data_IF_485789347295
#
_entry.id   IF_485789347295
#
_cell.length_a   1.000
_cell.length_b   1.000
_cell.length_c   1.000
_cell.angle_alpha   90.00
_cell.angle_beta   90.00
_cell.angle_gamma   90.00
#
_symmetry.space_group_name_H-M   'P 1'
#
loop_
_entity.id
_entity.type
_entity.pdbx_description
1 polymer ?
#
# COMPACT_ATOMS: atom_id res chain seq x y z
N UNK A 1 -23.30 40.02 -20.73
CA UNK A 1 -22.24 38.69 -20.72
C UNK A 1 -22.28 38.01 -19.33
N UNK A 2 -22.96 36.72 -18.95
CA UNK A 2 -23.10 36.15 -17.88
C UNK A 2 -22.37 34.40 -18.03
N UNK A 3 -21.37 34.57 -17.29
CA UNK A 3 -20.91 33.43 -16.94
C UNK A 3 -21.69 31.90 -15.94
N UNK A 4 -22.19 31.25 -16.37
CA UNK A 4 -22.96 30.11 -15.64
C UNK A 4 -21.89 29.00 -15.47
N UNK A 5 -21.51 29.21 -14.36
CA UNK A 5 -20.62 28.31 -13.61
C UNK A 5 -21.60 26.48 -13.31
N UNK A 6 -21.14 25.47 -14.60
CA UNK A 6 -21.22 24.36 -14.93
C UNK A 6 -20.85 23.70 -13.27
N UNK A 7 -21.14 23.52 -12.51
CA UNK A 7 -20.36 23.12 -11.56
C UNK A 7 -21.40 21.48 -11.41
N UNK A 8 -20.64 20.55 -11.76
CA UNK A 8 -20.82 19.31 -11.93
C UNK A 8 -21.37 18.80 -10.26
N UNK A 9 -22.56 18.50 -9.76
CA UNK A 9 -22.95 17.93 -9.00
C UNK A 9 -22.42 16.48 -8.73
N UNK A 10 -21.70 16.36 -7.89
CA UNK A 10 -21.01 14.81 -7.53
C UNK A 10 -21.99 13.74 -7.07
N UNK A 11 -22.52 13.32 -7.88
CA UNK A 11 -23.25 12.30 -6.82
C UNK A 11 -23.11 11.62 -5.71
N UNK A 12 -23.84 11.33 -4.56
CA UNK A 12 -23.66 11.06 -3.24
C UNK A 12 -23.10 9.86 -3.54
N UNK A 13 -23.87 9.01 -4.88
CA UNK A 13 -23.59 7.59 -4.82
C UNK A 13 -21.94 7.37 -5.54
N UNK A 14 -20.90 8.36 -5.92
CA UNK A 14 -19.75 7.98 -6.79
C UNK A 14 -18.89 7.33 -4.95
N UNK A 15 -18.73 8.73 -3.97
CA UNK A 15 -17.96 8.07 -3.30
C UNK A 15 -18.28 6.67 -2.35
N UNK A 16 -19.54 6.93 -1.99
CA UNK A 16 -20.40 5.59 -1.44
C UNK A 16 -19.83 4.21 -2.63
N UNK A 17 -19.76 3.90 -3.39
CA UNK A 17 -19.46 3.17 -4.49
C UNK A 17 -18.11 3.09 -4.18
N UNK A 18 -17.00 3.95 -4.26
CA UNK A 18 -15.75 3.91 -4.15
C UNK A 18 -15.44 3.43 -3.21
N UNK A 19 -15.89 3.67 -1.89
CA UNK A 19 -15.73 2.66 -0.65
C UNK A 19 -16.05 1.21 -0.75
N UNK A 20 -17.18 0.66 -1.51
CA UNK A 20 -17.30 -0.41 -1.06
C UNK A 20 -16.79 -1.22 -1.98
N UNK A 21 -16.42 -0.52 -3.28
CA UNK A 21 -15.06 -0.88 -4.24
C UNK A 21 -13.63 -1.25 -2.96
N UNK A 22 -12.92 -0.89 -2.39
CA UNK A 22 -12.25 -0.61 -1.76
C UNK A 22 -11.96 -1.90 -0.39
N UNK A 23 -13.47 -1.56 0.17
CA UNK A 23 -13.68 -3.22 1.23
C UNK A 23 -13.82 -3.98 0.99
N UNK A 24 -14.40 -4.08 -0.86
CA UNK A 24 -14.25 -5.36 -1.04
C UNK A 24 -13.02 -6.05 -0.91
N UNK A 25 -11.94 -4.76 -1.63
CA UNK A 25 -10.61 -5.71 -2.15
C UNK A 25 -9.38 -5.47 -1.02
N UNK A 26 -10.34 -5.18 0.02
CA UNK A 26 -9.05 -5.31 1.39
C UNK A 26 -9.84 -6.68 1.77
N UNK A 27 -11.12 -6.81 1.99
CA UNK A 27 -11.51 -8.37 2.23
C UNK A 27 -10.99 -9.35 1.11
N UNK A 28 -10.44 -9.21 0.23
CA UNK A 28 -10.06 -10.70 -0.62
C UNK A 28 -8.96 -10.44 -0.60
N UNK A 29 -8.01 -9.33 -0.24
CA UNK A 29 -6.56 -9.49 -0.04
C UNK A 29 -6.10 -10.14 1.49
N UNK A 30 -7.12 -10.08 2.54
CA UNK A 30 -6.79 -10.48 3.91
C UNK A 30 -7.23 -11.61 3.38
N UNK A 31 -8.43 -12.37 2.75
CA UNK A 31 -8.73 -14.12 2.52
C UNK A 31 -7.69 -14.64 2.19
N UNK A 32 -6.55 -13.64 1.09
CA UNK A 32 -5.99 -14.62 -0.17
C UNK A 32 -4.49 -14.31 0.49
N UNK A 33 -4.02 -13.57 0.73
CA UNK A 33 -2.82 -13.12 1.13
C UNK A 33 -2.72 -13.58 2.69
N UNK A 34 -2.89 -13.89 2.99
CA UNK A 34 -2.66 -14.11 4.69
C UNK A 34 -1.17 -15.04 4.64
N UNK A 35 -1.34 -16.27 3.92
CA UNK A 35 -0.50 -17.11 3.69
C UNK A 35 0.93 -16.53 2.93
N UNK A 36 0.60 -16.10 2.31
CA UNK A 36 1.97 -15.15 1.26
C UNK A 36 2.96 -14.09 2.31
N UNK A 37 2.00 -13.43 3.04
CA UNK A 37 2.33 -12.31 3.98
C UNK A 37 3.70 -13.16 5.20
N UNK A 38 2.91 -14.25 5.62
CA UNK A 38 3.26 -15.08 6.81
C UNK A 38 4.52 -15.83 6.03
N UNK A 39 4.49 -16.69 4.76
CA UNK A 39 6.39 -16.39 3.98
C UNK A 39 6.66 -15.70 4.07
N UNK A 40 6.45 -14.47 3.18
CA UNK A 40 7.57 -13.16 3.18
C UNK A 40 7.99 -13.07 4.02
N UNK A 41 7.56 -12.89 5.81
CA UNK A 41 7.84 -12.45 6.57
C UNK A 41 8.62 -13.01 7.60
N UNK A 42 8.52 -14.03 7.36
CA UNK A 42 8.79 -15.40 7.85
C UNK A 42 10.55 -15.45 6.68
N UNK A 43 10.93 -14.77 5.68
CA UNK A 43 11.79 -15.06 4.92
C UNK A 43 12.32 -13.62 5.09
N UNK A 44 11.94 -12.20 5.39
CA UNK A 44 12.95 -11.10 6.12
C UNK A 44 13.66 -11.62 6.84
N UNK A 45 12.33 -12.58 8.28
CA UNK A 45 13.05 -12.49 9.26
C UNK A 45 14.41 -13.34 9.31
N UNK A 46 14.39 -14.46 8.27
CA UNK A 46 15.48 -15.36 8.22
C UNK A 46 16.81 -14.56 8.02
N UNK A 47 16.39 -13.58 6.66
CA UNK A 47 17.70 -12.43 6.11
C UNK A 47 18.13 -11.75 7.40
N UNK A 48 17.19 -11.26 8.11
CA UNK A 48 17.55 -10.28 8.82
C UNK A 48 18.49 -10.85 10.15
N UNK A 49 18.19 -11.81 10.51
CA UNK A 49 18.74 -12.96 11.83
C UNK A 49 20.07 -13.44 11.16
N UNK A 50 20.34 -13.63 10.02
CA UNK A 50 21.34 -13.69 9.37
C UNK A 50 22.65 -12.73 9.16
N UNK A 51 22.18 -11.79 9.58
CA UNK A 51 22.78 -10.21 9.27
C UNK A 51 22.48 -9.68 7.85
N UNK A 52 21.84 -10.01 7.00
CA UNK A 52 21.13 -9.46 6.02
C UNK A 52 20.49 -8.38 6.04
N UNK A 53 19.83 -7.65 4.73
CA UNK A 53 19.57 -6.37 4.66
C UNK A 53 18.26 -6.11 3.56
N UNK A 54 17.69 -5.95 4.21
CA UNK A 54 16.27 -5.69 3.02
C UNK A 54 16.31 -4.46 2.12
N UNK A 55 16.22 -5.43 0.90
CA UNK A 55 16.16 -4.02 -0.13
C UNK A 55 14.29 -3.53 -0.64
N UNK A 56 14.05 -2.82 -0.71
CA UNK A 56 13.23 -3.03 -1.35
C UNK A 56 12.88 -1.81 -3.00
N UNK A 57 12.32 -2.13 -3.95
CA UNK A 57 11.92 -1.30 -4.75
C UNK A 57 10.83 -1.00 -5.56
N UNK A 58 10.51 0.23 -6.46
CA UNK A 58 9.36 0.69 -6.76
C UNK A 58 9.32 1.14 -8.02
N UNK A 59 8.77 1.00 -9.31
CA UNK A 59 8.85 2.07 -10.18
C UNK A 59 7.55 3.09 -10.08
N UNK A 60 7.60 4.32 -10.13
CA UNK A 60 6.29 5.15 -10.63
C UNK A 60 5.54 5.33 -8.73
N UNK A 61 4.52 5.23 -9.11
CA UNK A 61 3.50 4.96 -7.87
C UNK A 61 3.90 3.93 -7.02
N UNK A 62 4.13 2.95 -7.60
CA UNK A 62 5.18 1.59 -6.23
C UNK A 62 6.06 2.23 -5.80
N UNK A 63 6.85 2.93 -6.15
CA UNK A 63 7.69 3.19 -5.20
C UNK A 63 7.52 3.92 -3.68
N UNK A 64 5.96 4.57 -3.61
CA UNK A 64 5.74 4.85 -2.40
C UNK A 64 5.35 3.53 -1.27
N UNK A 65 4.89 2.63 -1.66
CA UNK A 65 4.92 1.38 -0.99
C UNK A 65 6.89 0.95 -0.39
N UNK A 66 7.28 1.35 -1.24
CA UNK A 66 8.59 1.00 -1.00
C UNK A 66 9.69 2.34 0.24
N UNK A 67 8.92 3.34 0.20
CA UNK A 67 9.13 4.57 1.20
C UNK A 67 8.10 3.79 2.14
N UNK A 68 7.27 3.54 2.04
CA UNK A 68 6.46 3.67 3.48
C UNK A 68 7.18 2.02 4.29
N UNK A 69 7.70 1.54 3.64
CA UNK A 69 8.61 0.01 4.24
C UNK A 69 9.54 0.82 4.93
N UNK A 70 10.29 1.77 4.65
CA UNK A 70 11.54 2.62 4.85
C UNK A 70 11.39 3.81 5.87
N UNK A 71 12.47 3.85 6.63
CA UNK A 71 12.30 5.49 7.44
C UNK A 71 11.15 6.20 8.09
N UNK A 72 10.51 5.16 8.84
CA UNK A 72 9.31 5.43 9.30
C UNK A 72 9.55 4.73 11.08
N UNK A 73 8.73 5.36 12.13
CA UNK A 73 9.56 4.56 13.49
C UNK A 73 8.22 3.69 12.80
N UNK A 74 8.77 2.50 14.02
CA UNK A 74 8.19 0.91 13.98
C UNK A 74 8.54 0.23 13.08
N UNK A 75 9.56 0.43 12.01
CA UNK A 75 10.26 0.15 10.79
C UNK A 75 11.63 -0.88 11.58
N UNK A 76 11.96 -2.23 11.08
CA UNK A 76 13.17 -2.56 11.06
C UNK A 76 14.53 -1.88 11.11
N UNK A 77 15.58 -1.37 11.61
CA UNK A 77 16.45 -0.20 11.00
C UNK A 77 17.31 -0.47 9.64
N UNK A 78 17.10 -1.71 9.04
CA UNK A 78 18.25 -2.01 7.65
C UNK A 78 16.95 -2.56 6.92
N UNK A 79 16.33 -1.79 6.38
CA UNK A 79 15.56 -1.25 5.15
C UNK A 79 16.05 -0.48 4.67
N UNK A 80 16.33 -0.56 3.11
CA UNK A 80 16.76 0.38 2.05
C UNK A 80 16.07 0.78 0.81
N UNK A 81 14.83 1.97 0.55
CA UNK A 81 14.32 1.82 -0.52
C UNK A 81 15.88 1.83 -1.71
N UNK A 82 15.38 1.34 -2.80
CA UNK A 82 16.65 1.83 -4.38
C UNK A 82 15.14 2.19 -5.32
#
# INVERSE_FOLDING_TARGET
>A
MSWKWHGGFMSSATPSKLLGIVVDILGKVIKEEIRNLGMASSAISEAMRSGGVEYVFGTGHSMLVALEASFRAGNPVKIYPI
#
